data_IF_971325122868
#
_entry.id   IF_971325122868
#
_cell.length_a   1.000
_cell.length_b   1.000
_cell.length_c   1.000
_cell.angle_alpha   90.00
_cell.angle_beta   90.00
_cell.angle_gamma   90.00
#
_symmetry.space_group_name_H-M   'P 1'
#
loop_
_entity.id
_entity.type
_entity.pdbx_description
1 polymer ?
#
# COMPACT_ATOMS: atom_id res chain seq x y z
N UNK A 1 13.43 21.17 8.69
CA UNK A 1 12.92 19.49 8.99
C UNK A 1 11.83 19.76 9.26
N UNK A 2 10.71 19.37 8.46
CA UNK A 2 9.37 19.74 8.39
C UNK A 2 8.85 18.16 9.42
N UNK A 3 8.12 18.48 10.44
CA UNK A 3 7.63 17.34 11.53
C UNK A 3 6.85 16.30 10.53
N UNK A 4 6.87 14.92 10.83
CA UNK A 4 5.73 14.40 9.91
C UNK A 4 4.55 14.18 10.29
N UNK A 5 3.46 14.13 9.27
CA UNK A 5 2.31 14.60 10.21
C UNK A 5 2.09 13.51 10.77
N UNK A 6 1.57 13.96 12.36
CA UNK A 6 0.46 12.68 12.70
C UNK A 6 -0.78 12.81 12.25
N UNK A 7 -1.76 11.64 12.00
CA UNK A 7 -3.10 11.74 11.52
C UNK A 7 -3.66 10.74 12.61
N UNK A 8 -4.58 10.82 13.51
CA UNK A 8 -5.62 9.97 14.07
C UNK A 8 -6.14 8.68 13.21
N UNK A 9 -6.45 7.60 13.30
CA UNK A 9 -6.90 7.01 12.20
C UNK A 9 -7.78 5.58 13.17
N UNK A 10 -8.33 4.69 12.20
CA UNK A 10 -8.70 3.16 13.09
C UNK A 10 -7.70 2.68 13.07
N UNK A 11 -7.32 1.78 14.53
CA UNK A 11 -6.30 0.46 14.57
C UNK A 11 -7.03 -0.34 13.24
N UNK A 12 -5.54 -0.61 12.19
CA UNK A 12 -5.84 -1.98 11.33
C UNK A 12 -5.94 -3.24 12.14
N UNK A 13 -6.71 -3.88 11.93
CA UNK A 13 -6.87 -5.46 12.29
C UNK A 13 -8.45 -5.06 13.31
N UNK A 14 -8.71 -4.16 13.50
CA UNK A 14 -10.01 -3.83 14.71
C UNK A 14 -11.33 -4.37 13.87
N UNK A 15 -11.96 -5.32 14.48
CA UNK A 15 -13.33 -5.99 14.22
C UNK A 15 -14.51 -5.03 14.17
N UNK A 16 -15.24 -4.73 13.30
CA UNK A 16 -16.13 -3.62 13.50
C UNK A 16 -17.43 -4.03 12.56
N UNK A 17 -18.70 -3.09 12.87
CA UNK A 17 -19.61 -3.45 11.86
C UNK A 17 -19.76 -2.74 10.99
N UNK A 18 -20.07 -3.03 9.58
CA UNK A 18 -20.86 -1.77 8.75
C UNK A 18 -21.99 -1.63 8.73
N UNK A 19 -22.47 -0.47 9.09
CA UNK A 19 -23.68 0.64 9.24
C UNK A 19 -24.59 0.07 8.23
N UNK A 20 -24.29 0.22 6.92
CA UNK A 20 -24.98 -0.03 6.38
C UNK A 20 -25.22 -1.24 5.93
N UNK A 21 -24.50 -2.07 5.83
CA UNK A 21 -24.93 -3.75 4.67
C UNK A 21 -24.54 -4.77 6.30
N UNK A 22 -24.83 -4.26 7.41
CA UNK A 22 -24.74 -5.41 8.88
C UNK A 22 -23.88 -6.00 8.80
N UNK A 23 -22.84 -5.82 7.48
CA UNK A 23 -21.52 -7.10 8.12
C UNK A 23 -20.91 -6.74 8.67
N UNK A 24 -20.26 -7.81 9.55
CA UNK A 24 -18.50 -7.72 10.57
C UNK A 24 -17.48 -7.83 9.39
N UNK A 25 -16.96 -7.87 10.19
CA UNK A 25 -15.50 -7.71 9.15
C UNK A 25 -14.18 -7.28 10.33
N UNK A 26 -12.96 -6.75 9.63
CA UNK A 26 -11.81 -6.10 9.75
C UNK A 26 -11.00 -5.51 8.82
N UNK A 27 -10.70 -4.51 9.49
CA UNK A 27 -9.88 -3.31 8.92
C UNK A 27 -8.63 -3.89 8.66
N UNK A 28 -8.48 -3.95 7.20
CA UNK A 28 -7.50 -4.47 6.72
C UNK A 28 -5.95 -3.22 6.23
N UNK A 29 -6.41 -2.15 5.99
CA UNK A 29 -5.99 -1.17 5.31
C UNK A 29 -6.61 -0.02 5.61
N UNK A 30 -6.03 1.05 5.16
CA UNK A 30 -5.91 2.37 5.29
C UNK A 30 -5.73 3.17 3.74
N UNK A 31 -6.43 4.24 3.21
CA UNK A 31 -6.01 4.77 2.72
C UNK A 31 -5.86 5.94 2.60
N UNK A 32 -5.23 6.64 2.46
CA UNK A 32 -4.79 8.66 2.88
C UNK A 32 -5.00 9.39 1.20
N UNK A 33 -5.40 9.44 0.83
CA UNK A 33 -5.38 10.28 -0.84
C UNK A 33 -4.93 11.36 -0.64
N UNK A 34 -4.75 12.51 -1.44
CA UNK A 34 -4.27 13.72 -1.75
C UNK A 34 -5.09 14.83 -1.08
N UNK A 35 -6.79 14.79 -1.42
CA UNK A 35 -7.58 15.30 -0.46
C UNK A 35 -7.27 15.21 0.53
N UNK A 36 -7.04 14.36 1.58
CA UNK A 36 -6.66 14.53 2.83
C UNK A 36 -7.92 13.36 3.36
N UNK A 37 -8.43 13.06 2.60
CA UNK A 37 -9.52 11.61 2.88
C UNK A 37 -8.76 10.57 3.62
N UNK A 38 -9.94 9.94 4.07
CA UNK A 38 -9.30 8.22 5.02
C UNK A 38 -10.05 7.48 4.61
N UNK A 39 -10.10 6.77 3.75
CA UNK A 39 -11.12 5.18 3.38
C UNK A 39 -10.39 4.08 4.12
N UNK A 40 -11.36 3.05 4.32
CA UNK A 40 -10.91 1.95 5.16
C UNK A 40 -11.13 1.15 4.32
N UNK A 41 -10.12 -0.04 4.14
CA UNK A 41 -10.19 -1.08 3.16
C UNK A 41 -10.71 -2.44 4.59
N UNK A 42 -11.88 -2.73 4.39
CA UNK A 42 -12.93 -3.36 5.15
C UNK A 42 -12.90 -4.75 4.68
N UNK A 43 -12.52 -6.33 5.08
CA UNK A 43 -12.92 -7.28 4.85
C UNK A 43 -14.42 -7.88 5.43
N UNK A 44 -15.06 -8.36 4.88
CA UNK A 44 -15.95 -9.35 5.92
C UNK A 44 -15.72 -10.15 5.94
N UNK A 45 -16.51 -10.91 7.38
CA UNK A 45 -16.01 -12.22 7.75
C UNK A 45 -17.09 -12.94 6.33
N UNK A 46 -16.99 -14.28 5.91
CA UNK A 46 -17.48 -15.37 5.53
C UNK A 46 -17.03 -15.61 4.02
N UNK A 47 -17.37 -16.29 3.61
CA UNK A 47 -17.56 -17.08 1.59
C UNK A 47 -18.56 -16.98 1.24
N UNK A 48 -18.40 -16.72 -0.25
CA UNK A 48 -19.13 -16.99 -1.23
C UNK A 48 -19.96 -17.73 -1.51
N UNK A 49 -20.92 -17.96 -2.71
CA UNK A 49 -20.87 -19.59 -2.66
C UNK A 49 -20.44 -20.42 -3.47
N UNK A 50 -18.83 -19.96 -3.55
CA UNK A 50 -18.05 -20.88 -4.07
C UNK A 50 -16.90 -20.66 -3.30
N UNK A 51 -16.84 -20.65 -2.43
CA UNK A 51 -16.17 -20.88 -0.63
C UNK A 51 -14.84 -19.56 -1.62
N UNK A 52 -15.14 -18.45 -1.83
CA UNK A 52 -14.02 -18.06 -2.14
C UNK A 52 -14.36 -16.86 -1.09
N UNK A 53 -13.36 -15.71 -0.20
CA UNK A 53 -13.43 -15.14 0.47
C UNK A 53 -14.50 -13.49 -0.07
N UNK A 54 -15.45 -13.22 0.82
CA UNK A 54 -16.28 -11.96 0.72
C UNK A 54 -15.21 -10.69 -0.24
N UNK A 55 -15.98 -10.09 -1.18
CA UNK A 55 -14.79 -8.91 -1.24
C UNK A 55 -14.68 -8.06 -1.05
N UNK A 56 -13.68 -7.35 -0.38
CA UNK A 56 -13.83 -6.32 0.02
C UNK A 56 -14.25 -5.45 0.31
N UNK A 57 -14.65 -4.10 1.24
CA UNK A 57 -15.31 -3.09 0.97
C UNK A 57 -14.37 -1.47 1.18
N UNK A 58 -14.60 -0.72 0.73
CA UNK A 58 -14.13 0.34 0.73
C UNK A 58 -14.62 1.66 1.52
N UNK A 59 -14.87 1.90 2.73
CA UNK A 59 -15.12 2.18 3.52
C UNK A 59 -14.69 3.55 4.13
N UNK A 60 -15.49 5.11 5.09
CA UNK A 60 -15.43 5.98 5.29
C UNK A 60 -15.60 5.40 6.79
N UNK A 61 -15.10 6.20 7.76
CA UNK A 61 -15.00 6.18 9.38
C UNK A 61 -17.08 6.09 9.13
N UNK A 62 -17.22 7.29 9.29
CA UNK A 62 -19.06 7.26 9.39
C UNK A 62 -19.83 6.35 9.24
N UNK A 63 -19.51 4.82 8.39
CA UNK A 63 -19.98 3.63 8.06
C UNK A 63 -19.51 2.72 8.98
N UNK A 64 -18.74 2.99 10.30
CA UNK A 64 -17.89 1.79 10.80
C UNK A 64 -18.95 2.48 12.04
N UNK A 65 -19.62 1.03 12.70
CA UNK A 65 -19.48 0.75 13.96
C UNK A 65 -18.08 0.52 15.32
N UNK A 66 -17.92 1.76 15.46
CA UNK A 66 -16.43 1.89 16.33
C UNK A 66 -16.06 2.74 17.71
N UNK A 67 -15.45 2.68 18.35
CA UNK A 67 -15.75 3.38 19.94
C UNK A 67 -14.24 4.36 19.66
N UNK A 68 -14.21 5.30 20.91
CA UNK A 68 -12.86 5.90 20.60
C UNK A 68 -11.74 5.30 20.92
N UNK A 69 -12.04 3.91 21.80
CA UNK A 69 -10.49 3.09 21.91
C UNK A 69 -9.92 2.27 20.58
N UNK A 70 -10.57 2.67 19.50
CA UNK A 70 -9.97 1.37 18.60
C UNK A 70 -9.32 2.48 17.54
N UNK A 71 -9.16 3.86 18.11
CA UNK A 71 -8.33 5.13 17.30
C UNK A 71 -6.40 4.64 18.01
N UNK A 72 -5.72 5.35 16.65
CA UNK A 72 -4.44 5.07 17.10
C UNK A 72 -4.02 6.29 16.20
N UNK A 73 -2.78 7.17 16.53
CA UNK A 73 -1.83 7.74 15.90
C UNK A 73 -0.94 7.38 15.13
N UNK A 74 -0.61 7.71 13.73
CA UNK A 74 -0.10 7.28 12.80
C UNK A 74 1.01 8.31 12.38
N UNK A 75 1.79 8.22 12.08
CA UNK A 75 3.09 9.64 11.49
C UNK A 75 3.16 8.93 10.10
N UNK A 76 2.50 9.67 9.34
CA UNK A 76 2.16 9.88 7.57
C UNK A 76 3.59 10.89 6.80
N UNK A 77 4.41 10.61 6.06
CA UNK A 77 5.03 11.06 5.30
C UNK A 77 4.30 11.99 4.09
N UNK A 78 3.36 12.64 4.44
CA UNK A 78 2.25 13.32 3.44
C UNK A 78 3.06 14.33 2.52
N UNK A 79 4.17 15.01 3.38
CA UNK A 79 4.72 15.95 1.73
C UNK A 79 5.27 15.11 0.49
N UNK A 80 5.06 13.43 0.71
CA UNK A 80 5.52 12.82 -0.78
C UNK A 80 4.29 13.08 -1.81
N UNK A 81 2.87 12.90 -1.22
CA UNK A 81 1.65 13.02 -1.61
C UNK A 81 1.68 14.10 -2.98
N UNK A 82 1.50 13.35 -3.95
CA UNK A 82 1.31 14.80 -5.37
C UNK A 82 2.94 15.02 -5.72
N UNK A 83 4.18 14.41 -5.50
CA UNK A 83 5.71 14.89 -5.90
C UNK A 83 5.85 13.74 -6.89
N UNK A 84 6.65 13.66 -7.86
CA UNK A 84 7.22 12.25 -8.65
C UNK A 84 7.98 11.59 -7.67
N UNK A 85 7.70 10.42 -7.64
CA UNK A 85 8.14 8.94 -7.41
C UNK A 85 8.49 8.02 -8.17
N UNK A 86 9.45 7.26 -8.21
CA UNK A 86 9.66 6.61 -8.79
C UNK A 86 10.26 5.01 -7.83
N UNK A 87 9.42 3.62 -8.42
CA UNK A 87 10.22 2.07 -7.82
C UNK A 87 11.35 2.23 -8.79
N UNK A 88 12.47 1.61 -7.33
CA UNK A 88 13.90 1.31 -8.09
C UNK A 88 13.88 0.45 -8.75
N UNK A 89 13.11 -0.64 -8.85
CA UNK A 89 13.20 -2.03 -9.17
C UNK A 89 12.91 -2.13 -10.55
N UNK A 90 11.59 -1.65 -10.79
CA UNK A 90 10.76 -1.37 -12.09
C UNK A 90 11.34 0.15 -13.10
N UNK A 91 11.86 0.70 -12.23
CA UNK A 91 11.54 2.14 -13.02
C UNK A 91 10.31 2.67 -12.88
N UNK A 92 9.40 2.33 -12.89
CA UNK A 92 8.06 2.97 -12.83
C UNK A 92 8.20 4.01 -12.03
N UNK A 93 7.75 5.37 -13.25
CA UNK A 93 7.67 6.61 -12.23
C UNK A 93 6.51 7.44 -12.58
N UNK A 94 6.03 8.42 -11.86
CA UNK A 94 4.90 9.05 -11.53
C UNK A 94 4.38 9.92 -10.49
N UNK A 95 3.19 10.29 -10.25
CA UNK A 95 3.21 10.98 -9.25
C UNK A 95 2.36 10.57 -8.01
N UNK A 96 3.03 10.43 -6.93
CA UNK A 96 2.46 9.41 -5.62
C UNK A 96 0.93 10.09 -5.57
N UNK A 97 0.03 9.53 -5.35
CA UNK A 97 -1.86 9.78 -5.31
C UNK A 97 -2.01 9.41 -3.93
N UNK A 98 -1.86 8.35 -3.41
CA UNK A 98 -2.12 7.84 -2.44
C UNK A 98 -1.60 7.29 -1.43
N UNK A 99 -1.28 7.06 -0.26
CA UNK A 99 -0.66 5.86 0.80
C UNK A 99 -1.52 4.89 0.84
N UNK A 100 -0.87 3.98 1.10
CA UNK A 100 -1.64 2.87 1.84
C UNK A 100 -1.00 2.78 3.04
N UNK A 101 -1.58 2.31 4.17
CA UNK A 101 -1.03 1.84 5.08
C UNK A 101 -1.63 -0.16 5.51
N UNK A 102 -0.88 -0.55 5.48
CA UNK A 102 -1.43 -1.94 5.80
C UNK A 102 -1.48 -2.51 7.24
N UNK A 103 -2.19 -3.50 7.08
CA UNK A 103 -2.23 -3.98 8.69
C UNK A 103 -0.91 -4.33 9.37
N UNK A 104 0.07 -4.92 8.96
CA UNK A 104 1.48 -5.09 9.22
C UNK A 104 2.20 -3.64 10.02
N UNK A 105 1.63 -2.28 9.51
CA UNK A 105 2.53 -1.17 9.80
C UNK A 105 3.34 -1.06 8.54
N UNK A 106 3.03 -1.44 7.39
CA UNK A 106 3.95 -0.86 6.21
C UNK A 106 3.29 0.03 5.33
N UNK A 107 4.16 1.12 4.65
CA UNK A 107 3.82 2.03 3.69
C UNK A 107 3.86 1.59 2.38
N UNK A 108 2.49 1.64 1.64
CA UNK A 108 3.01 1.75 -0.06
C UNK A 108 2.18 2.62 -0.62
N UNK A 109 2.86 3.30 -1.81
CA UNK A 109 2.10 4.75 -2.27
C UNK A 109 2.15 4.09 -3.98
N UNK A 110 0.65 4.67 -4.23
CA UNK A 110 0.30 4.41 -5.24
C UNK A 110 0.46 5.60 -6.37
N UNK A 111 1.11 5.44 -7.29
CA UNK A 111 2.01 5.98 -8.51
C UNK A 111 1.17 5.89 -9.61
N UNK A 112 0.86 7.21 -9.86
CA UNK A 112 0.20 7.88 -11.26
C UNK A 112 0.87 7.97 -12.58
N UNK A 113 1.65 7.33 -12.78
CA UNK A 113 2.40 7.75 -14.03
C UNK A 113 1.83 8.42 -15.07
N UNK A 114 2.33 9.60 -15.79
CA UNK A 114 2.10 10.77 -17.03
C UNK A 114 1.68 9.60 -18.28
N UNK A 115 0.23 10.28 -18.80
CA UNK A 115 0.06 9.81 -20.25
C UNK A 115 -1.55 8.74 -20.23
N UNK A 116 -1.25 8.60 -21.26
CA UNK A 116 -2.49 7.49 -21.98
C UNK A 116 -2.31 5.88 -22.55
N UNK A 117 -2.92 5.27 -22.28
CA UNK A 117 -2.86 3.91 -22.96
C UNK A 117 -2.57 4.59 -24.72
N UNK A 118 -2.19 4.31 -25.69
CA UNK A 118 -2.28 4.80 -26.95
C UNK A 118 -3.58 3.93 -27.65
N UNK A 119 -3.96 2.66 -27.30
CA UNK A 119 -5.15 2.26 -27.85
C UNK A 119 -6.26 2.79 -27.60
N UNK A 120 -6.64 2.89 -26.50
CA UNK A 120 -7.75 3.11 -25.89
C UNK A 120 -7.50 4.96 -25.10
N UNK A 121 -6.91 5.48 -25.42
CA UNK A 121 -6.71 6.77 -24.53
C UNK A 121 -7.52 6.48 -23.35
N UNK A 122 -7.06 5.72 -22.55
CA UNK A 122 -7.42 6.03 -21.44
C UNK A 122 -5.90 6.39 -20.64
N UNK A 123 -6.22 6.84 -19.21
CA UNK A 123 -4.85 7.49 -18.07
C UNK A 123 -4.03 5.87 -18.68
N UNK A 124 -2.63 5.35 -18.33
CA UNK A 124 -2.13 4.78 -17.41
C UNK A 124 -2.16 4.05 -16.16
N UNK A 125 -2.29 2.93 -15.85
CA UNK A 125 -3.56 2.39 -14.53
C UNK A 125 -2.02 2.84 -13.74
N UNK A 126 -2.59 3.10 -12.32
CA UNK A 126 -2.24 3.49 -11.31
C UNK A 126 -1.11 2.08 -10.80
N UNK A 127 -0.13 1.72 -10.30
CA UNK A 127 0.19 0.85 -9.84
C UNK A 127 1.03 0.99 -7.96
N UNK A 128 0.89 -0.09 -7.39
CA UNK A 128 0.99 0.23 -5.98
C UNK A 128 2.35 -0.34 -5.86
N UNK A 129 3.20 0.55 -4.73
CA UNK A 129 4.59 0.17 -4.56
C UNK A 129 4.98 0.23 -2.59
N UNK A 130 5.93 -0.76 -2.54
CA UNK A 130 6.16 -0.94 -0.74
C UNK A 130 7.12 0.89 -1.23
N UNK A 131 6.86 1.65 -0.11
CA UNK A 131 7.46 2.97 -0.12
C UNK A 131 9.33 3.04 0.18
N UNK A 132 9.49 1.84 0.86
CA UNK A 132 11.01 1.86 1.09
C UNK A 132 11.79 1.31 0.31
N UNK A 133 11.21 1.14 -1.18
CA UNK A 133 11.65 0.58 -2.75
C UNK A 133 11.70 1.41 -3.66
N UNK A 134 10.81 3.36 -2.87
CA UNK A 134 10.73 4.20 -3.98
C UNK A 134 12.05 5.10 -3.63
N UNK A 135 12.21 6.18 -4.73
CA UNK A 135 12.62 7.23 -4.67
C UNK A 135 12.06 8.22 -4.85
N UNK A 136 12.49 9.77 -4.78
CA UNK A 136 11.73 10.75 -5.19
C UNK A 136 12.31 11.80 -4.18
N UNK A 137 12.03 13.22 -4.20
CA UNK A 137 12.65 14.41 -3.89
C UNK A 137 12.25 14.88 -2.59
N UNK A 138 10.91 13.98 -2.11
CA UNK A 138 10.95 13.90 -0.25
C UNK A 138 10.61 12.71 0.17
N UNK A 139 11.07 12.16 -0.07
CA UNK A 139 11.71 10.08 0.29
C UNK A 139 12.56 10.25 0.96
N UNK A 140 12.85 9.92 2.46
CA UNK A 140 14.02 9.16 2.77
C UNK A 140 14.38 8.14 2.71
N UNK A 141 15.45 8.01 1.69
CA UNK A 141 16.36 7.11 1.53
C UNK A 141 16.95 6.19 3.15
N UNK A 142 16.26 4.94 2.94
CA UNK A 142 16.61 4.27 4.37
C UNK A 142 18.32 3.87 3.86
N UNK A 143 19.10 3.51 5.02
CA UNK A 143 20.03 2.83 5.47
C UNK A 143 19.45 1.47 4.90
N UNK A 144 21.04 0.52 4.45
CA UNK A 144 20.40 -1.15 4.07
C UNK A 144 20.51 -1.67 5.40
N UNK A 145 20.89 -1.23 6.82
CA UNK A 145 20.56 -2.01 8.14
C UNK A 145 18.80 -1.58 8.18
N UNK A 146 18.76 -0.18 8.50
CA UNK A 146 17.21 0.75 8.80
C UNK A 146 16.35 -0.03 7.78
N UNK A 147 16.47 -0.27 6.20
CA UNK A 147 15.55 -1.00 5.92
C UNK A 147 15.41 -2.36 5.63
N UNK A 148 16.11 -3.57 6.53
CA UNK A 148 16.06 -4.55 6.90
C UNK A 148 15.21 -5.10 8.06
N UNK A 149 15.58 -3.90 9.17
CA UNK A 149 15.09 -3.93 9.92
C UNK A 149 13.73 -3.60 9.60
N UNK A 150 13.29 -2.56 9.28
CA UNK A 150 11.62 -2.30 8.57
C UNK A 150 11.48 -3.13 8.11
N UNK A 151 11.86 -3.61 6.92
CA UNK A 151 11.06 -5.07 6.70
C UNK A 151 11.08 -6.36 7.34
N UNK A 152 11.94 -6.71 8.78
CA UNK A 152 10.96 -8.08 9.69
C UNK A 152 10.01 -7.30 10.53
N UNK A 153 10.44 -6.09 10.85
CA UNK A 153 9.10 -5.58 11.72
C UNK A 153 8.01 -5.12 11.17
N UNK A 154 7.82 -4.71 10.11
CA UNK A 154 6.85 -3.89 9.33
C UNK A 154 6.53 -5.05 7.56
N UNK A 155 6.69 -6.28 7.67
CA UNK A 155 6.87 -7.09 6.33
C UNK A 155 5.73 -6.61 5.42
N UNK A 156 5.97 -6.13 4.16
CA UNK A 156 4.70 -5.80 3.20
C UNK A 156 4.03 -7.33 2.64
N UNK A 157 2.26 -6.98 2.65
CA UNK A 157 2.08 -8.21 2.44
C UNK A 157 2.51 -8.75 1.17
N UNK A 158 3.00 -8.11 0.34
CA UNK A 158 3.49 -8.24 -1.28
C UNK A 158 4.63 -9.11 -1.19
N UNK A 159 5.53 -9.24 0.13
CA UNK A 159 6.88 -9.60 -0.12
C UNK A 159 7.13 -10.51 1.00
N UNK A 160 7.36 -11.83 0.05
CA UNK A 160 8.42 -12.73 0.50
C UNK A 160 8.92 -12.94 -0.45
N UNK A 161 10.01 -12.37 -0.97
CA UNK A 161 11.24 -12.79 -1.98
C UNK A 161 12.17 -11.93 -1.40
N UNK A 162 12.68 -12.89 0.05
CA UNK A 162 13.87 -12.42 0.36
C UNK A 162 14.62 -13.27 -0.06
N UNK A 163 15.84 -13.44 -1.04
CA UNK A 163 16.93 -14.01 -0.90
C UNK A 163 17.36 -15.04 -0.97
N UNK A 164 16.77 -15.84 -2.89
CA UNK A 164 17.95 -16.62 -3.21
C UNK A 164 18.27 -16.17 -4.19
N UNK A 165 19.76 -15.98 -3.81
CA UNK A 165 20.46 -15.84 -5.20
C UNK A 165 20.07 -16.56 -6.18
N UNK A 166 19.66 -16.12 -7.22
CA UNK A 166 19.80 -17.08 -8.60
C UNK A 166 21.21 -17.31 -8.35
N UNK A 167 21.16 -18.77 -8.90
CA UNK A 167 22.59 -19.41 -8.64
C UNK A 167 23.13 -18.69 -10.48
N UNK A 168 24.19 -18.45 -10.48
CA UNK A 168 24.99 -17.90 -11.59
C UNK A 168 25.09 -18.90 -12.61
N UNK A 169 24.22 -19.53 -13.31
CA UNK A 169 24.42 -20.32 -14.44
C UNK A 169 23.11 -20.12 -15.49
N UNK A 170 22.94 -19.19 -16.28
CA UNK A 170 22.27 -19.34 -17.56
C UNK A 170 23.58 -19.47 -18.84
N UNK A 171 24.47 -20.35 -18.84
CA UNK A 171 24.65 -20.80 -20.04
C UNK A 171 23.93 -20.97 -21.40
N UNK A 172 23.03 -20.27 -22.04
CA UNK A 172 22.16 -19.99 -23.49
C UNK A 172 23.76 -20.93 -23.89
N UNK A 173 24.03 -22.24 -24.37
CA UNK A 173 24.15 -22.32 -25.55
C UNK A 173 23.48 -22.09 -26.24
N UNK A 174 23.66 -21.68 -27.58
CA UNK A 174 23.27 -21.17 -28.81
C UNK A 174 23.80 -23.17 -29.68
N UNK A 175 22.70 -23.46 -29.53
CA UNK A 175 22.87 -25.08 -30.51
C UNK A 175 22.44 -24.12 -31.77
N UNK A 176 23.19 -23.77 -32.88
CA UNK A 176 22.86 -23.85 -34.31
C UNK A 176 22.88 -25.06 -34.54
N UNK A 177 21.57 -24.78 -35.94
CA UNK A 177 21.50 -25.86 -37.00
C UNK A 177 19.57 -25.81 -37.10
#
# INVERSE_FOLDING_TARGET
MEVPLKIETLTLGTVCDDRATGLTGTLTHWVLSMDGRITYIFQPRGLDRNGQPLNHLVLNEARLDVSDSDFEEVEVPVEILGTEVTDKASGFTGMAIDFIYHINGCFHVAIQPRGVVERTGLPINVSEFDLRRCTGEKIVELSKEDLTESIEKKPSPTGNVLTHELPSCVRITRISR
#
